data_IF_766242069335
#
_entry.id   IF_766242069335
#
_cell.length_a   1.000
_cell.length_b   1.000
_cell.length_c   1.000
_cell.angle_alpha   90.00
_cell.angle_beta   90.00
_cell.angle_gamma   90.00
#
_symmetry.space_group_name_H-M   'P 1'
#
loop_
_entity.id
_entity.type
_entity.pdbx_description
1 polymer ?
#
# COMPACT_ATOMS: atom_id res chain seq x y z
N UNK A 1 4.99 24.21 35.07
CA UNK A 1 4.21 23.14 36.31
C UNK A 1 2.76 24.83 36.17
N UNK A 2 2.46 24.70 35.16
CA UNK A 2 0.83 25.89 34.96
C UNK A 2 -0.24 24.54 34.07
N UNK A 3 -0.27 23.53 33.50
CA UNK A 3 -1.14 22.96 32.81
C UNK A 3 -1.81 21.64 33.60
N UNK A 4 -1.73 20.99 34.48
CA UNK A 4 -2.31 19.84 35.37
C UNK A 4 -3.55 20.27 35.98
N UNK A 5 -3.86 21.51 35.94
CA UNK A 5 -5.11 21.74 36.87
C UNK A 5 -6.24 21.70 36.43
N UNK A 6 -6.57 21.62 34.79
CA UNK A 6 -8.01 21.96 33.75
C UNK A 6 -8.75 20.31 33.80
N UNK A 7 -8.19 19.55 34.14
CA UNK A 7 -8.50 18.28 34.08
C UNK A 7 -9.35 17.90 35.42
N UNK A 8 -8.96 18.34 36.62
CA UNK A 8 -9.45 17.14 37.39
C UNK A 8 -11.04 18.51 37.92
N UNK A 9 -11.03 19.40 37.66
CA UNK A 9 -12.42 20.16 37.71
C UNK A 9 -13.36 19.74 37.10
N UNK A 10 -13.32 19.24 36.36
CA UNK A 10 -14.41 18.36 35.41
C UNK A 10 -15.55 16.99 35.53
N UNK A 11 -14.12 16.10 37.05
CA UNK A 11 -15.02 15.10 37.59
C UNK A 11 -15.70 14.75 38.38
N UNK A 12 -15.51 16.23 38.96
CA UNK A 12 -16.73 16.38 40.40
C UNK A 12 -18.18 16.36 39.95
N UNK A 13 -18.35 16.51 39.08
CA UNK A 13 -19.59 16.99 38.62
C UNK A 13 -20.66 15.67 38.25
N UNK A 14 -20.33 14.59 38.03
CA UNK A 14 -21.26 13.32 37.79
C UNK A 14 -21.09 12.82 38.78
N UNK A 15 -20.43 12.80 40.17
CA UNK A 15 -20.91 12.12 41.17
C UNK A 15 -22.05 12.51 42.16
N UNK A 16 -22.84 13.15 42.18
CA UNK A 16 -23.70 14.00 42.52
C UNK A 16 -25.15 13.70 43.33
N UNK A 17 -25.32 12.41 42.88
CA UNK A 17 -26.42 11.73 42.65
C UNK A 17 -26.49 10.68 43.75
N UNK A 18 -25.81 10.13 44.70
CA UNK A 18 -26.13 9.21 45.91
C UNK A 18 -25.53 9.25 47.44
N UNK A 19 -26.46 10.50 47.57
CA UNK A 19 -26.59 10.61 49.16
C UNK A 19 -27.79 10.84 49.34
N UNK A 20 -28.68 9.60 49.45
CA UNK A 20 -29.91 9.16 50.39
C UNK A 20 -28.92 8.41 51.61
N UNK A 21 -29.00 8.77 52.51
CA UNK A 21 -29.17 8.15 53.82
C UNK A 21 -30.52 7.19 53.65
N UNK A 22 -30.89 6.07 54.03
CA UNK A 22 -31.38 5.29 54.71
C UNK A 22 -31.10 3.93 54.96
N UNK A 23 -31.11 3.36 56.23
CA UNK A 23 -31.38 2.15 56.36
C UNK A 23 -30.46 0.52 56.30
N UNK A 24 -30.06 0.17 57.37
CA UNK A 24 -30.16 -1.17 57.57
C UNK A 24 -29.35 -2.52 56.94
N UNK A 25 -28.04 -2.26 56.43
CA UNK A 25 -27.49 -3.39 56.09
C UNK A 25 -25.54 -2.84 56.21
N UNK A 26 -24.99 -3.39 57.78
CA UNK A 26 -23.82 -3.17 58.04
C UNK A 26 -22.76 -3.29 56.64
N UNK A 27 -21.86 -2.47 56.39
CA UNK A 27 -21.33 -2.53 55.68
C UNK A 27 -20.31 -3.49 56.03
N UNK A 28 -19.48 -4.28 56.11
CA UNK A 28 -18.43 -5.57 56.24
C UNK A 28 -17.21 -4.95 55.67
N UNK A 29 -16.20 -4.27 57.15
CA UNK A 29 -15.00 -3.46 56.50
C UNK A 29 -14.29 -4.06 55.67
N UNK A 30 -14.52 -3.77 54.53
CA UNK A 30 -13.55 -3.72 53.34
C UNK A 30 -12.27 -3.04 53.37
N UNK A 31 -11.72 -3.77 54.67
CA UNK A 31 -10.27 -2.86 54.69
C UNK A 31 -8.95 -3.08 53.63
N UNK A 32 -9.22 -3.46 52.67
CA UNK A 32 -8.07 -3.50 51.41
C UNK A 32 -8.24 -2.56 50.08
N UNK A 33 -8.75 -1.50 50.11
CA UNK A 33 -7.95 -0.52 49.24
C UNK A 33 -6.81 -0.28 49.62
N UNK A 34 -6.10 -0.94 49.38
CA UNK A 34 -4.58 -0.37 48.69
C UNK A 34 -4.64 0.47 48.01
N UNK A 35 -4.20 1.83 48.68
CA UNK A 35 -3.71 2.83 48.15
C UNK A 35 -2.80 2.29 46.55
N UNK A 36 -3.56 2.46 45.60
CA UNK A 36 -2.77 2.25 44.22
C UNK A 36 -2.29 3.44 43.98
N UNK A 37 -0.85 3.01 44.31
CA UNK A 37 -0.50 4.31 43.73
C UNK A 37 -0.90 5.10 42.40
N UNK A 38 -1.20 6.30 42.72
CA UNK A 38 -1.44 7.51 41.57
C UNK A 38 -0.73 7.46 40.05
N UNK A 39 0.56 7.37 40.62
CA UNK A 39 1.67 7.01 39.13
C UNK A 39 1.59 5.95 38.42
N UNK A 40 1.11 4.77 38.89
CA UNK A 40 1.15 3.37 38.27
C UNK A 40 -0.43 2.98 37.61
N UNK A 41 -1.97 4.03 38.08
CA UNK A 41 -2.86 4.15 37.91
C UNK A 41 -3.68 5.15 36.42
N UNK A 42 -1.94 6.74 36.25
CA UNK A 42 -2.36 7.01 34.83
C UNK A 42 -2.13 6.56 33.53
N UNK A 43 -1.46 5.29 33.64
CA UNK A 43 -1.31 4.96 32.33
C UNK A 43 -2.58 4.09 31.60
N UNK A 44 -2.91 3.22 32.56
CA UNK A 44 -4.13 2.39 32.58
C UNK A 44 -5.29 3.30 32.44
N UNK A 45 -5.49 4.54 32.99
CA UNK A 45 -6.72 5.49 32.81
C UNK A 45 -6.64 6.30 31.43
N UNK A 46 -5.18 6.83 31.07
CA UNK A 46 -5.23 7.23 29.76
C UNK A 46 -5.49 6.23 28.50
N UNK A 47 -5.12 5.08 28.58
CA UNK A 47 -5.65 3.99 27.75
C UNK A 47 -7.41 3.85 27.60
N UNK A 48 -7.85 4.13 28.92
CA UNK A 48 -9.43 4.22 28.31
C UNK A 48 -9.99 5.58 27.94
N UNK A 49 -9.11 6.31 28.44
CA UNK A 49 -9.47 7.52 27.65
C UNK A 49 -9.42 8.00 26.42
N UNK A 50 -8.19 7.10 25.98
CA UNK A 50 -7.99 7.00 24.43
C UNK A 50 -9.24 6.23 23.62
N UNK A 51 -9.40 5.19 23.95
CA UNK A 51 -10.92 4.36 23.68
C UNK A 51 -12.09 5.24 23.70
N UNK A 52 -12.50 6.12 24.60
CA UNK A 52 -13.73 6.96 24.67
C UNK A 52 -13.17 8.44 23.67
N UNK A 53 -12.11 9.00 23.38
CA UNK A 53 -11.71 10.02 22.44
C UNK A 53 -11.47 8.97 21.32
N UNK A 54 -11.50 7.87 20.74
CA UNK A 54 -11.63 6.90 19.52
C UNK A 54 -12.91 6.88 19.43
N UNK A 55 -13.82 6.67 20.48
CA UNK A 55 -15.20 6.39 20.13
C UNK A 55 -15.99 7.62 19.74
N UNK A 56 -15.91 8.25 19.88
CA UNK A 56 -16.59 10.42 20.35
C UNK A 56 -16.00 11.35 19.03
N UNK A 57 -15.15 10.15 18.11
CA UNK A 57 -13.82 10.66 17.30
C UNK A 57 -13.18 11.94 17.32
N UNK A 58 -13.22 12.58 18.86
CA UNK A 58 -12.52 13.82 19.11
C UNK A 58 -10.73 13.62 18.80
N UNK A 59 -10.90 14.33 17.44
CA UNK A 59 -8.70 14.27 17.18
C UNK A 59 -8.65 14.69 17.97
N UNK A 60 -8.82 16.37 18.78
CA UNK A 60 -8.14 17.17 19.57
C UNK A 60 -7.49 16.08 20.79
N UNK A 61 -8.51 15.38 21.65
CA UNK A 61 -7.99 14.68 22.55
C UNK A 61 -7.56 13.35 22.27
N UNK A 62 -7.62 12.77 20.72
CA UNK A 62 -6.67 12.00 20.52
C UNK A 62 -5.06 12.02 20.59
N UNK A 63 -4.59 13.52 20.30
CA UNK A 63 -3.58 13.80 20.17
C UNK A 63 -2.96 14.36 21.65
N UNK A 64 -3.94 15.04 22.22
CA UNK A 64 -3.36 15.08 23.49
C UNK A 64 -2.72 14.02 24.13
N UNK A 65 -3.88 13.01 23.96
CA UNK A 65 -3.80 11.86 25.12
C UNK A 65 -2.25 10.91 24.32
N UNK A 66 -1.76 10.99 23.16
CA UNK A 66 -0.84 10.29 22.53
C UNK A 66 0.45 11.11 23.29
N UNK A 67 0.54 12.37 23.08
CA UNK A 67 1.65 13.40 23.65
C UNK A 67 1.69 13.03 25.30
N UNK A 68 0.52 12.97 25.79
CA UNK A 68 0.53 12.10 27.29
C UNK A 68 0.75 10.69 27.73
N UNK A 69 1.42 9.92 26.21
CA UNK A 69 1.93 8.69 26.24
C UNK A 69 0.82 7.47 26.73
N UNK A 70 -0.27 7.58 25.90
CA UNK A 70 -1.20 6.92 26.19
C UNK A 70 -0.93 5.88 25.24
N UNK A 71 -0.74 4.88 25.18
CA UNK A 71 -0.43 3.11 24.99
C UNK A 71 -2.01 2.96 23.37
N UNK A 72 -0.75 3.22 22.32
CA UNK A 72 -2.08 3.28 21.35
C UNK A 72 -2.09 1.93 20.84
N UNK A 73 -2.00 0.58 21.60
CA UNK A 73 -2.46 -0.83 21.25
C UNK A 73 -2.88 -1.44 22.01
N UNK A 74 -3.35 -0.23 23.50
CA UNK A 74 -3.77 -0.52 24.58
C UNK A 74 -5.59 -1.50 24.23
N UNK A 75 -5.31 -2.68 25.19
CA UNK A 75 -6.82 -3.44 24.27
C UNK A 75 -7.72 -3.27 25.87
N UNK A 76 -8.73 -2.58 25.24
CA UNK A 76 -9.84 -2.59 25.96
C UNK A 76 -11.12 -3.84 26.48
N UNK A 77 -12.17 -3.46 27.25
CA UNK A 77 -12.87 -4.52 27.96
C UNK A 77 -13.01 -5.30 27.06
N UNK A 78 -13.01 -5.81 25.62
CA UNK A 78 -13.65 -6.11 24.79
C UNK A 78 -12.18 -6.86 23.72
N UNK A 79 -11.21 -6.70 24.39
CA UNK A 79 -10.19 -6.51 23.49
C UNK A 79 -9.87 -5.89 22.22
N UNK A 80 -10.84 -4.85 21.85
CA UNK A 80 -10.93 -3.70 21.32
C UNK A 80 -9.48 -2.75 21.68
N UNK A 81 -8.63 -2.29 20.34
CA UNK A 81 -8.24 -1.19 20.39
C UNK A 81 -9.01 0.08 20.05
N UNK A 82 -8.13 0.73 20.14
CA UNK A 82 -8.94 2.46 19.97
C UNK A 82 -9.41 2.43 18.11
N UNK A 83 -8.19 1.83 17.69
CA UNK A 83 -8.51 1.41 15.92
C UNK A 83 -9.92 1.44 15.55
N UNK A 84 -9.76 -0.02 16.47
CA UNK A 84 -11.32 -0.60 16.39
C UNK A 84 -12.29 0.08 16.49
N UNK A 85 -12.72 0.98 17.76
CA UNK A 85 -13.83 1.37 18.00
C UNK A 85 -13.98 2.96 16.73
N UNK A 86 -12.81 3.56 17.01
CA UNK A 86 -12.87 4.68 15.56
C UNK A 86 -13.34 3.71 14.10
N UNK A 87 -12.63 2.83 13.95
CA UNK A 87 -13.27 1.86 12.54
C UNK A 87 -15.33 1.76 12.90
N UNK A 88 -15.13 1.28 13.99
CA UNK A 88 -16.76 0.75 14.16
C UNK A 88 -17.60 1.67 13.71
N UNK A 89 -17.74 3.49 14.27
CA UNK A 89 -18.35 4.68 14.51
C UNK A 89 -17.39 5.31 12.92
N UNK A 90 -16.87 5.12 12.39
CA UNK A 90 -16.69 5.61 10.92
C UNK A 90 -15.84 6.78 10.94
N UNK A 91 -15.05 7.04 12.10
CA UNK A 91 -14.13 8.22 12.07
C UNK A 91 -12.94 8.32 11.92
N UNK A 92 -13.33 8.79 10.21
CA UNK A 92 -11.77 8.44 9.37
C UNK A 92 -11.16 9.42 9.78
N UNK A 93 -11.45 10.74 10.44
CA UNK A 93 -10.32 11.53 10.61
C UNK A 93 -9.53 10.88 12.38
N UNK A 94 -10.30 10.27 12.92
CA UNK A 94 -9.61 9.64 14.03
C UNK A 94 -8.54 8.54 13.85
N UNK A 95 -9.22 7.82 12.58
CA UNK A 95 -8.24 6.65 12.31
C UNK A 95 -7.10 6.85 11.28
N UNK A 96 -7.03 8.09 10.29
CA UNK A 96 -6.05 8.79 9.80
C UNK A 96 -4.81 8.87 11.16
N UNK A 97 -5.21 9.87 12.09
CA UNK A 97 -4.35 10.24 13.68
C UNK A 97 -3.89 8.90 14.00
N UNK A 98 -4.22 7.75 14.14
CA UNK A 98 -3.96 6.69 14.92
C UNK A 98 -2.72 5.76 14.06
N UNK A 99 -3.32 6.01 12.81
CA UNK A 99 -2.64 5.10 11.21
C UNK A 99 -1.46 5.97 11.45
N UNK A 100 -1.01 7.40 11.49
CA UNK A 100 -0.08 7.71 11.76
C UNK A 100 1.16 7.70 12.51
N UNK A 101 0.43 7.27 13.85
CA UNK A 101 1.66 7.23 14.77
C UNK A 101 1.62 5.36 14.80
N UNK A 102 1.33 4.82 13.88
CA UNK A 102 2.01 3.75 13.66
C UNK A 102 0.96 2.56 14.56
N UNK A 103 -0.05 2.74 14.67
CA UNK A 103 -1.91 2.02 15.54
C UNK A 103 -1.00 0.37 14.59
N UNK A 104 -1.67 -0.85 15.53
CA UNK A 104 -1.53 -1.83 15.21
C UNK A 104 -2.86 -2.04 13.98
N UNK A 105 -3.14 -2.47 12.68
CA UNK A 105 -3.81 -2.81 12.18
C UNK A 105 -4.42 -4.20 12.06
N UNK A 106 -3.41 -5.24 12.44
CA UNK A 106 -3.99 -6.78 12.53
C UNK A 106 -4.32 -7.23 13.39
N UNK A 107 -4.11 -6.14 15.06
CA UNK A 107 -4.49 -6.32 16.28
C UNK A 107 -5.99 -7.06 15.93
N UNK A 108 -6.41 -7.94 16.45
CA UNK A 108 -7.64 -8.38 16.87
C UNK A 108 -8.70 -8.50 17.65
N UNK A 109 -9.79 -8.21 18.03
CA UNK A 109 -10.73 -8.17 19.03
C UNK A 109 -11.10 -9.32 19.90
N UNK A 110 -11.59 -9.30 21.03
CA UNK A 110 -11.95 -10.76 21.74
C UNK A 110 -13.19 -11.72 21.06
N UNK A 111 -13.40 -11.25 19.76
CA UNK A 111 -14.13 -12.08 18.62
C UNK A 111 -13.53 -11.95 17.56
N UNK A 112 -12.33 -12.28 17.53
CA UNK A 112 -11.35 -12.21 16.20
C UNK A 112 -11.62 -11.37 15.12
N UNK A 113 -12.14 -10.53 15.14
CA UNK A 113 -12.25 -9.38 14.32
C UNK A 113 -11.36 -8.48 14.46
N UNK A 114 -11.01 -8.17 12.94
CA UNK A 114 -9.83 -7.14 12.56
C UNK A 114 -10.73 -5.84 12.73
N UNK A 115 -9.92 -5.08 12.53
CA UNK A 115 -10.75 -2.92 12.51
C UNK A 115 -11.34 -2.89 11.42
N UNK A 116 -10.44 -3.83 10.34
CA UNK A 116 -11.32 -3.70 9.05
C UNK A 116 -12.42 -4.06 8.79
N UNK A 117 -12.83 -5.47 10.00
CA UNK A 117 -14.22 -5.77 9.78
C UNK A 117 -15.32 -5.28 10.36
N UNK A 118 -14.72 -4.51 11.36
CA UNK A 118 -15.69 -3.25 11.94
C UNK A 118 -15.93 -2.27 11.48
N UNK A 119 -15.25 -2.18 10.33
CA UNK A 119 -15.16 -0.78 10.07
C UNK A 119 -16.66 -0.42 8.79
N UNK A 120 -17.87 0.55 9.25
CA UNK A 120 -18.74 0.33 8.46
C UNK A 120 -18.40 1.58 7.40
N UNK A 121 -17.81 2.24 7.04
CA UNK A 121 -17.58 3.36 5.93
C UNK A 121 -16.35 2.68 5.07
N UNK A 122 -16.42 3.10 3.50
CA UNK A 122 -15.66 2.37 2.88
C UNK A 122 -14.21 3.18 2.97
N UNK A 123 -14.16 4.39 3.18
CA UNK A 123 -12.87 5.25 3.32
C UNK A 123 -12.32 5.12 4.55
N UNK A 124 -13.18 4.79 5.71
CA UNK A 124 -12.10 4.04 6.56
C UNK A 124 -11.38 2.51 6.51
N UNK A 125 -12.03 1.40 5.39
CA UNK A 125 -11.58 0.84 4.76
C UNK A 125 -10.06 0.87 4.44
N UNK A 126 -10.69 2.39 3.24
CA UNK A 126 -9.26 2.61 2.16
C UNK A 126 -8.12 2.87 2.67
N UNK A 127 -8.34 3.56 4.23
CA UNK A 127 -7.19 4.06 4.92
C UNK A 127 -6.41 3.14 5.66
N UNK A 128 -7.46 1.95 6.28
CA UNK A 128 -6.17 1.02 6.42
C UNK A 128 -5.72 -0.18 5.77
N UNK A 129 -6.23 -0.01 4.62
CA UNK A 129 -5.68 -1.37 3.48
C UNK A 129 -4.59 -0.41 3.08
N UNK A 130 -4.82 0.75 2.73
CA UNK A 130 -3.57 1.53 2.61
C UNK A 130 -1.97 1.57 3.42
N UNK A 131 -2.43 0.93 4.66
CA UNK A 131 -1.00 1.12 5.04
C UNK A 131 -0.60 -0.26 5.77
N UNK A 132 -1.73 -0.98 5.55
CA UNK A 132 -1.66 -2.48 5.00
C UNK A 132 -0.99 -3.04 3.98
N UNK A 133 -1.18 -2.73 3.06
CA UNK A 133 -0.49 -2.93 1.78
C UNK A 133 0.80 -2.64 1.93
N UNK A 134 1.46 -0.80 2.60
CA UNK A 134 2.87 -0.37 2.44
C UNK A 134 3.25 -1.52 3.89
N UNK A 135 2.92 -2.45 5.01
CA UNK A 135 3.24 -2.94 5.70
C UNK A 135 4.01 -4.21 5.15
N UNK A 136 2.62 -5.03 4.71
CA UNK A 136 3.13 -6.44 4.04
C UNK A 136 3.86 -6.05 2.68
N UNK A 137 4.13 -5.19 1.70
CA UNK A 137 5.34 -5.39 0.85
C UNK A 137 6.90 -4.71 1.96
N UNK A 138 6.63 -4.26 3.14
CA UNK A 138 7.83 -3.72 4.08
C UNK A 138 7.88 -5.65 4.72
N UNK A 139 7.02 -6.36 4.86
CA UNK A 139 7.47 -7.96 4.97
C UNK A 139 7.95 -8.44 4.40
N UNK A 140 7.14 -8.39 2.92
CA UNK A 140 7.24 -9.49 2.06
C UNK A 140 8.99 -9.07 1.75
N UNK A 141 9.77 -8.00 1.73
CA UNK A 141 10.91 -7.64 1.44
C UNK A 141 11.56 -8.10 2.34
N UNK A 142 11.08 -8.62 3.82
CA UNK A 142 11.90 -9.12 4.72
C UNK A 142 11.53 -11.09 5.23
N UNK A 143 10.43 -11.20 4.27
CA UNK A 143 9.97 -12.62 4.76
C UNK A 143 10.22 -13.79 2.94
N UNK A 144 10.89 -12.99 2.54
CA UNK A 144 12.06 -14.07 1.22
C UNK A 144 12.92 -14.71 1.82
N UNK A 145 13.61 -14.27 2.91
CA UNK A 145 14.37 -14.65 3.60
C UNK A 145 14.05 -16.14 4.39
N UNK A 146 13.31 -15.72 5.32
CA UNK A 146 12.53 -16.00 6.48
C UNK A 146 11.66 -17.58 6.52
N UNK A 147 10.81 -17.31 4.83
CA UNK A 147 9.57 -18.33 4.48
C UNK A 147 10.08 -18.97 4.08
N UNK A 148 11.11 -19.30 3.85
CA UNK A 148 12.24 -20.52 2.54
C UNK A 148 12.47 -21.89 3.91
N UNK A 149 13.28 -20.71 4.67
CA UNK A 149 13.53 -21.53 5.95
C UNK A 149 12.69 -22.46 7.08
N UNK A 150 11.44 -21.98 7.09
CA UNK A 150 10.31 -22.41 7.93
C UNK A 150 9.77 -23.23 6.99
N UNK A 151 9.31 -23.09 5.75
CA UNK A 151 8.91 -24.53 4.67
C UNK A 151 9.81 -25.23 4.76
N UNK A 152 10.79 -24.93 5.03
CA UNK A 152 11.85 -26.36 5.09
C UNK A 152 11.93 -27.23 6.12
N UNK A 153 11.57 -26.54 7.32
CA UNK A 153 11.27 -27.60 8.60
C UNK A 153 10.60 -28.47 8.54
N UNK A 154 9.31 -27.91 8.06
CA UNK A 154 7.86 -28.88 7.93
C UNK A 154 7.74 -30.04 7.08
N UNK A 155 8.45 -29.56 5.93
CA UNK A 155 8.31 -30.76 5.22
C UNK A 155 9.42 -31.81 5.56
N UNK A 156 10.52 -31.40 6.45
CA UNK A 156 11.54 -32.56 6.88
C UNK A 156 10.67 -33.62 7.83
N UNK A 157 9.55 -32.44 8.46
CA UNK A 157 9.26 -33.44 9.82
C UNK A 157 7.73 -34.14 9.30
N UNK A 158 7.69 -33.86 7.64
CA UNK A 158 6.52 -35.01 7.48
C UNK A 158 6.95 -35.88 6.17
N UNK A 159 8.29 -35.74 5.72
CA UNK A 159 9.10 -36.48 5.04
C UNK A 159 9.45 -37.65 6.66
N UNK A 160 9.70 -37.26 7.06
CA UNK A 160 10.00 -38.10 8.54
C UNK A 160 9.49 -39.60 9.08
N UNK A 161 7.59 -39.08 8.36
CA UNK A 161 7.03 -40.65 8.55
C UNK A 161 6.88 -41.15 7.26
N UNK A 162 7.62 -41.24 6.05
CA UNK A 162 7.24 -42.15 5.28
C UNK A 162 8.83 -43.05 4.84
N UNK A 163 8.74 -44.45 4.64
CA UNK A 163 10.01 -44.88 4.45
C UNK A 163 10.82 -44.81 3.21
N UNK A 164 12.50 -44.34 3.70
CA UNK A 164 13.35 -43.91 3.16
C UNK A 164 13.47 -44.12 1.79
N UNK A 165 12.71 -45.54 1.28
CA UNK A 165 13.06 -45.19 -0.34
C UNK A 165 11.82 -44.25 -1.44
N UNK A 166 10.70 -44.29 -0.45
CA UNK A 166 10.26 -43.29 -1.10
C UNK A 166 10.55 -42.14 -0.98
N UNK A 167 11.08 -41.38 0.22
CA UNK A 167 11.53 -40.16 0.10
C UNK A 167 12.62 -39.65 -0.74
N UNK A 168 13.47 -40.73 -1.43
CA UNK A 168 14.42 -40.50 -2.01
C UNK A 168 13.98 -40.56 -3.71
N UNK A 169 12.98 -41.42 -3.95
CA UNK A 169 12.69 -40.85 -5.37
C UNK A 169 11.52 -39.71 -5.14
N UNK A 170 10.34 -39.33 -4.11
CA UNK A 170 9.83 -38.31 -4.09
C UNK A 170 10.85 -36.82 -4.53
N UNK A 171 11.71 -36.70 -3.67
CA UNK A 171 12.69 -35.67 -4.36
C UNK A 171 13.71 -35.63 -5.14
N UNK A 172 13.74 -36.91 -5.96
CA UNK A 172 14.44 -36.64 -6.91
C UNK A 172 13.78 -36.65 -8.25
N UNK A 173 12.46 -36.66 -8.04
CA UNK A 173 10.94 -36.41 -9.09
C UNK A 173 10.99 -34.94 -8.74
N UNK A 174 11.34 -34.65 -7.68
CA UNK A 174 10.89 -32.53 -7.13
C UNK A 174 11.52 -31.97 -7.92
N UNK A 175 13.44 -32.47 -7.49
CA UNK A 175 14.07 -32.09 -8.01
C UNK A 175 14.19 -32.09 -9.73
N UNK A 176 13.95 -33.68 -10.26
CA UNK A 176 14.02 -33.19 -11.84
C UNK A 176 12.42 -32.37 -12.36
N UNK A 177 11.48 -32.46 -11.56
CA UNK A 177 10.43 -31.80 -11.87
C UNK A 177 10.82 -29.92 -11.78
N UNK A 178 11.65 -29.56 -11.02
CA UNK A 178 11.97 -27.77 -10.81
C UNK A 178 13.05 -28.06 -11.56
N UNK A 179 13.85 -28.58 -11.97
CA UNK A 179 15.49 -28.63 -13.26
C UNK A 179 14.20 -28.29 -14.34
N UNK A 180 13.20 -29.21 -14.94
CA UNK A 180 12.61 -29.01 -16.14
C UNK A 180 11.92 -27.99 -16.47
N UNK A 181 11.33 -26.96 -14.86
CA UNK A 181 10.96 -25.70 -14.96
C UNK A 181 11.48 -24.97 -15.52
N UNK A 182 12.74 -24.76 -14.91
CA UNK A 182 13.93 -23.86 -14.98
C UNK A 182 14.66 -24.03 -16.20
N UNK A 183 14.37 -25.16 -16.94
CA UNK A 183 14.67 -25.20 -18.19
C UNK A 183 13.74 -24.80 -18.83
N UNK A 184 12.36 -24.66 -18.71
CA UNK A 184 11.10 -24.53 -19.68
C UNK A 184 11.08 -22.73 -19.69
N UNK A 185 11.58 -21.91 -18.31
CA UNK A 185 11.59 -20.61 -18.12
C UNK A 185 13.10 -19.83 -18.90
N UNK A 186 14.02 -20.65 -18.56
CA UNK A 186 15.28 -20.12 -19.70
C UNK A 186 14.82 -20.53 -21.08
N UNK A 187 14.46 -21.22 -21.44
CA UNK A 187 14.39 -21.35 -22.79
C UNK A 187 13.12 -20.15 -22.92
N UNK A 188 12.12 -20.04 -22.59
CA UNK A 188 11.04 -19.22 -22.68
C UNK A 188 11.74 -17.66 -22.91
N UNK A 189 12.79 -17.40 -21.96
CA UNK A 189 13.60 -15.92 -21.85
C UNK A 189 14.48 -15.88 -23.27
N UNK A 190 14.91 -16.69 -23.46
CA UNK A 190 15.80 -16.69 -24.78
C UNK A 190 14.78 -16.99 -26.04
N UNK A 191 13.65 -17.26 -26.03
CA UNK A 191 12.99 -17.36 -27.06
C UNK A 191 12.43 -16.26 -27.12
N UNK A 192 11.37 -15.11 -26.22
CA UNK A 192 11.11 -14.15 -26.08
C UNK A 192 12.09 -13.08 -26.30
N UNK A 193 13.69 -13.21 -25.71
CA UNK A 193 14.56 -12.16 -26.30
C UNK A 193 15.07 -11.93 -27.94
N UNK A 194 15.01 -13.27 -28.45
CA UNK A 194 14.88 -13.44 -30.25
C UNK A 194 13.73 -12.80 -30.72
N UNK A 195 12.58 -13.17 -30.36
CA UNK A 195 11.07 -12.63 -31.02
C UNK A 195 11.80 -11.25 -30.56
N UNK A 196 12.16 -10.23 -29.57
CA UNK A 196 12.20 -9.05 -29.32
C UNK A 196 13.12 -8.06 -30.44
N UNK A 197 14.60 -8.97 -30.26
CA UNK A 197 15.26 -8.73 -31.55
C UNK A 197 14.81 -8.56 -33.02
N UNK A 198 14.04 -9.86 -32.84
CA UNK A 198 13.37 -9.78 -34.70
C UNK A 198 12.49 -8.69 -34.76
N UNK A 199 11.99 -8.83 -34.25
CA UNK A 199 10.72 -6.74 -34.13
C UNK A 199 11.63 -5.71 -34.21
N UNK A 200 12.61 -5.22 -33.62
CA UNK A 200 13.71 -4.58 -33.30
C UNK A 200 13.89 -4.29 -34.85
N UNK A 201 14.54 -5.14 -35.36
CA UNK A 201 14.97 -5.57 -36.79
C UNK A 201 13.85 -5.36 -37.74
N UNK A 202 12.77 -5.76 -37.37
CA UNK A 202 12.31 -5.33 -38.82
C UNK A 202 11.07 -3.78 -38.66
N UNK A 203 11.45 -3.16 -37.49
CA UNK A 203 10.97 -1.86 -37.00
C UNK A 203 12.01 -0.88 -37.77
N UNK A 204 13.35 -1.38 -37.40
CA UNK A 204 14.78 -0.58 -38.39
C UNK A 204 14.37 -0.74 -39.83
N UNK A 205 14.52 -2.08 -40.71
CA UNK A 205 14.01 -2.29 -41.82
C UNK A 205 12.83 -1.36 -42.37
N UNK A 206 11.87 -1.69 -41.94
CA UNK A 206 10.51 -0.53 -42.43
C UNK A 206 11.13 0.97 -42.03
N UNK A 207 11.99 1.55 -41.05
CA UNK A 207 12.38 3.10 -41.07
C UNK A 207 13.23 3.03 -42.12
N UNK A 208 14.44 2.28 -42.69
CA UNK A 208 14.98 2.09 -43.59
C UNK A 208 14.27 2.78 -45.05
N UNK A 209 13.40 1.92 -45.22
CA UNK A 209 12.53 1.29 -46.30
C UNK A 209 11.89 3.18 -46.27
N UNK A 210 10.91 3.27 -45.57
CA UNK A 210 10.27 5.05 -44.99
C UNK A 210 11.91 6.41 -45.43
N UNK A 211 12.58 6.11 -44.90
CA UNK A 211 13.64 7.20 -45.23
C UNK A 211 14.43 6.74 -46.83
N UNK A 212 14.28 5.62 -47.22
CA UNK A 212 14.46 5.55 -49.04
C UNK A 212 13.41 6.22 -49.77
N UNK A 213 11.96 5.71 -49.34
CA UNK A 213 11.14 5.87 -50.07
C UNK A 213 11.00 8.11 -49.82
N UNK A 214 10.97 8.60 -48.81
CA UNK A 214 10.95 10.00 -48.75
C UNK A 214 12.18 10.79 -49.83
N UNK A 215 13.51 9.97 -49.58
CA UNK A 215 14.50 10.74 -50.76
C UNK A 215 13.69 10.30 -51.91
N UNK A 216 13.25 9.45 -52.33
CA UNK A 216 12.46 9.05 -53.68
C UNK A 216 11.74 10.03 -54.02
N UNK A 217 11.00 10.40 -53.03
CA UNK A 217 9.89 11.59 -53.28
C UNK A 217 10.20 13.31 -53.55
N UNK A 218 11.52 13.16 -52.41
CA UNK A 218 11.92 14.48 -53.14
C UNK A 218 12.58 14.34 -54.09
N UNK A 219 13.40 13.75 -54.55
CA UNK A 219 14.68 13.71 -55.67
C UNK A 219 13.32 13.82 -57.66
N UNK A 220 11.69 12.81 -57.00
CA UNK A 220 10.79 13.45 -57.96
C UNK A 220 10.07 14.59 -58.16
N UNK A 221 10.40 15.06 -56.85
CA UNK A 221 9.55 16.57 -56.59
C UNK A 221 11.09 17.69 -57.44
N UNK A 222 12.24 17.53 -56.83
CA UNK A 222 13.31 18.60 -57.29
C UNK A 222 12.79 18.29 -58.97
N UNK A 223 12.63 16.96 -59.61
CA UNK A 223 13.04 16.80 -61.21
C UNK A 223 11.71 17.79 -62.00
N UNK A 224 10.32 16.97 -61.19
CA UNK A 224 9.30 17.82 -61.75
C UNK A 224 9.67 19.90 -61.77
N UNK A 225 10.30 19.96 -60.49
CA UNK A 225 10.44 21.19 -60.35
C UNK A 225 11.80 21.92 -61.65
N UNK A 226 12.66 20.86 -62.02
CA UNK A 226 13.78 21.17 -63.00
C UNK A 226 12.54 21.45 -64.22
N UNK A 227 12.06 20.60 -64.16
CA UNK A 227 11.43 20.25 -65.80
C UNK A 227 10.29 21.69 -66.35
N UNK A 228 9.62 21.96 -64.58
CA UNK A 228 8.72 23.20 -64.91
C UNK A 228 9.39 24.73 -65.16
N UNK A 229 10.89 24.60 -64.33
CA UNK A 229 11.83 25.90 -64.68
C UNK A 229 11.98 25.99 -66.24
N UNK A 230 12.48 24.70 -66.51
CA UNK A 230 13.29 24.40 -68.34
C UNK A 230 11.72 24.72 -69.29
N UNK A 231 10.38 24.34 -68.94
CA UNK A 231 9.78 24.96 -70.16
C UNK A 231 9.48 26.34 -69.61
N UNK A 232 9.96 26.81 -68.59
CA UNK A 232 9.50 28.38 -68.58
C UNK A 232 10.36 29.45 -69.31
N UNK A 233 11.75 28.59 -68.96
CA UNK A 233 12.81 29.36 -69.25
C UNK A 233 12.86 29.03 -71.28
N UNK A 234 12.42 27.87 -71.86
CA UNK A 234 11.86 27.86 -73.02
C UNK A 234 11.21 28.64 -73.77
N UNK A 235 9.93 28.98 -72.80
CA UNK A 235 8.75 29.88 -73.59
C UNK A 235 9.17 30.92 -73.35
N UNK A 236 10.15 31.78 -72.11
CA UNK A 236 10.84 32.79 -72.53
C UNK A 236 11.92 33.05 -73.60
N UNK A 237 12.34 31.60 -74.09
CA UNK A 237 13.37 32.55 -75.00
C UNK A 237 12.76 32.48 -76.38
N UNK A 238 11.48 31.64 -76.41
CA UNK A 238 10.48 31.57 -77.86
C UNK A 238 9.76 33.04 -77.36
N UNK A 239 9.47 33.77 -76.27
CA UNK A 239 9.11 35.15 -76.40
C UNK A 239 10.25 36.20 -76.93
N UNK A 240 11.10 36.17 -76.25
CA UNK A 240 12.40 36.83 -76.80
C UNK A 240 12.29 36.99 -78.42
N UNK A 241 12.84 35.33 -78.69
CA UNK A 241 12.73 35.43 -80.28
C UNK A 241 11.46 36.06 -81.42
N UNK A 242 10.51 36.18 -80.86
CA UNK A 242 9.60 36.89 -81.16
C UNK A 242 9.63 38.18 -81.19
N UNK A 243 9.72 38.88 -80.10
CA UNK A 243 9.96 40.52 -79.79
C UNK A 243 11.17 40.87 -80.76
N UNK A 244 12.52 40.19 -81.20
CA UNK A 244 13.25 40.69 -82.36
C UNK A 244 12.61 40.43 -83.30
N UNK A 245 11.99 39.46 -83.59
CA UNK A 245 11.25 39.29 -85.33
C UNK A 245 10.36 40.54 -85.73
N UNK A 246 9.77 40.73 -84.36
CA UNK A 246 8.81 42.19 -84.61
C UNK A 246 9.66 43.19 -84.89
N UNK A 247 11.18 43.84 -84.23
CA UNK A 247 11.90 44.99 -84.39
C UNK A 247 12.50 45.34 -85.37
N UNK A 248 11.99 44.18 -86.64
CA UNK A 248 13.46 44.11 -87.70
C UNK A 248 12.20 44.06 -89.12
#
# INVERSE_FOLDING_TARGET
MALVASVEDNFAHLNGLYTGEDSLLKPQRFDDRKQVDAAETLPRLNDSLLHWAAFSGNTSSIKQLLEAGASLNARGEQGNTALHLAASRGHVAAVKILLSQGANTVARNCYNYKAIQLARHPECIAAIQSVQANGQAAMDLLAHDLAEEQAAQEQEAAVARKTPRTRQAEVAAARAAEERRRQEEDEAEDAAEEAERQRLAALQRAAEAAAEAKRIQEEEEAARKAEEEARLAAEARKKAKAAKKQKK
#
